data_IF_969362559174
#
_entry.id   IF_969362559174
#
_cell.length_a   1.000
_cell.length_b   1.000
_cell.length_c   1.000
_cell.angle_alpha   90.00
_cell.angle_beta   90.00
_cell.angle_gamma   90.00
#
_symmetry.space_group_name_H-M   'P 1'
#
loop_
_entity.id
_entity.type
_entity.pdbx_description
1 polymer ?
#
# COMPACT_ATOMS: atom_id res chain seq x y z
N UNK A 1 1.32 -11.15 -7.25
CA UNK A 1 2.16 -10.17 -6.82
C UNK A 1 1.80 -9.46 -5.20
N UNK A 2 2.23 -10.19 -3.82
CA UNK A 2 1.64 -10.06 -2.75
C UNK A 2 2.43 -9.60 -1.77
N UNK A 3 4.24 -9.44 -2.29
CA UNK A 3 5.03 -9.07 -1.04
C UNK A 3 5.94 -8.09 -0.54
N UNK A 4 5.18 -7.26 -1.31
CA UNK A 4 5.68 -5.61 -1.14
C UNK A 4 4.52 -4.90 -1.34
N UNK A 5 4.93 -3.63 -0.16
CA UNK A 5 4.10 -2.26 -0.29
C UNK A 5 5.01 -1.12 -1.28
N UNK A 6 4.62 -0.32 -1.97
CA UNK A 6 5.30 1.17 -2.13
C UNK A 6 4.61 2.14 -1.66
N UNK A 7 5.72 3.17 -1.86
CA UNK A 7 5.04 4.62 -1.56
C UNK A 7 6.18 5.10 -2.57
N UNK A 8 5.37 6.51 -3.57
CA UNK A 8 5.78 6.88 -4.36
C UNK A 8 5.84 8.90 -3.88
N UNK A 9 7.45 9.19 -4.07
CA UNK A 9 7.46 10.40 -3.69
C UNK A 9 7.40 11.71 -4.75
N UNK A 10 7.11 12.55 -4.43
CA UNK A 10 6.70 13.26 -6.14
C UNK A 10 5.39 13.14 -6.34
N UNK A 11 6.06 13.61 -8.03
CA UNK A 11 4.48 13.16 -9.08
C UNK A 11 3.72 12.41 -8.68
N UNK A 12 2.30 12.39 -8.73
CA UNK A 12 1.16 10.95 -8.58
C UNK A 12 0.23 11.74 -9.86
N UNK A 13 -0.52 10.77 -9.75
CA UNK A 13 -1.96 10.88 -10.81
C UNK A 13 -3.00 11.62 -10.20
N UNK A 14 -3.38 12.77 -11.05
CA UNK A 14 -4.37 13.75 -10.44
C UNK A 14 -5.44 12.71 -10.15
N UNK A 15 -5.99 11.51 -10.64
CA UNK A 15 -7.33 11.06 -10.44
C UNK A 15 -7.38 10.67 -9.42
N UNK A 16 -6.16 10.18 -8.64
CA UNK A 16 -6.22 10.31 -7.14
C UNK A 16 -6.43 10.97 -6.33
N UNK A 17 -6.80 12.57 -6.28
CA UNK A 17 -6.59 13.50 -5.74
C UNK A 17 -5.49 14.23 -5.50
N UNK A 18 -4.75 13.54 -6.16
CA UNK A 18 -2.90 14.07 -5.44
C UNK A 18 -3.04 15.26 -6.51
N UNK A 19 -2.22 16.15 -5.38
CA UNK A 19 -1.93 17.54 -6.11
C UNK A 19 -0.65 18.00 -5.80
N UNK A 20 0.12 17.22 -5.63
CA UNK A 20 1.53 17.22 -5.55
C UNK A 20 2.05 17.27 -6.98
N UNK A 21 2.73 18.71 -7.37
CA UNK A 21 3.52 18.71 -8.62
C UNK A 21 5.06 18.49 -8.48
N UNK A 22 5.82 17.37 -8.95
CA UNK A 22 7.00 17.28 -9.18
C UNK A 22 7.52 16.96 -10.27
N UNK A 23 8.84 16.86 -10.48
CA UNK A 23 9.65 16.58 -12.08
C UNK A 23 10.04 15.14 -11.33
N UNK A 24 9.63 14.87 -10.65
CA UNK A 24 10.34 13.25 -9.74
C UNK A 24 8.92 12.55 -9.59
N UNK A 25 9.06 11.01 -9.93
CA UNK A 25 7.82 10.24 -9.81
C UNK A 25 9.13 9.20 -9.28
N UNK A 26 9.44 8.75 -7.56
CA UNK A 26 10.15 8.00 -7.28
C UNK A 26 9.62 6.90 -6.10
N UNK A 27 9.31 5.46 -6.55
CA UNK A 27 8.99 4.41 -6.12
C UNK A 27 10.19 3.57 -5.03
N UNK A 28 9.53 3.84 -3.77
CA UNK A 28 9.91 3.40 -2.70
C UNK A 28 9.42 1.85 -2.17
N UNK A 29 10.25 0.40 -2.22
CA UNK A 29 9.43 -0.61 -2.36
C UNK A 29 9.98 -1.06 -0.68
N UNK A 30 9.07 -1.45 0.09
CA UNK A 30 9.32 -2.35 1.09
C UNK A 30 8.87 -3.91 1.18
N UNK A 31 9.60 -4.89 1.59
CA UNK A 31 8.95 -6.26 1.55
C UNK A 31 7.86 -6.13 2.50
N UNK A 32 7.25 -7.04 2.21
CA UNK A 32 6.04 -7.69 3.39
C UNK A 32 6.58 -9.53 3.48
N UNK A 33 7.35 -9.71 4.55
CA UNK A 33 7.65 -10.90 5.04
C UNK A 33 7.55 -11.14 6.18
N UNK A 34 7.76 -12.38 7.09
CA UNK A 34 7.89 -12.21 8.18
C UNK A 34 8.16 -11.03 8.91
N UNK A 35 7.55 -10.43 10.15
CA UNK A 35 7.55 -9.19 11.04
C UNK A 35 6.90 -7.84 10.23
N UNK A 36 6.62 -8.23 9.12
CA UNK A 36 5.72 -6.63 8.34
C UNK A 36 4.74 -6.29 9.04
N UNK A 37 4.27 -5.17 8.79
CA UNK A 37 2.79 -4.98 9.59
C UNK A 37 2.62 -3.38 8.61
N UNK A 38 1.26 -3.86 7.97
CA UNK A 38 0.77 -2.64 7.21
C UNK A 38 -0.65 -2.30 8.19
N UNK A 39 -0.93 -0.81 8.71
CA UNK A 39 -1.87 -0.56 9.53
C UNK A 39 -2.81 0.50 8.51
N UNK A 40 -4.17 -0.06 8.33
CA UNK A 40 -5.48 1.38 8.20
C UNK A 40 -5.57 2.30 9.41
N UNK A 41 -5.80 3.08 9.49
CA UNK A 41 -6.52 4.04 10.85
C UNK A 41 -5.50 3.66 12.14
N UNK A 42 -4.68 2.87 12.26
CA UNK A 42 -3.88 2.40 13.24
C UNK A 42 -4.52 0.75 13.39
N UNK A 43 -5.16 0.02 12.78
CA UNK A 43 -6.05 -1.15 12.54
C UNK A 43 -4.75 -1.86 11.72
N UNK A 44 -4.21 -3.37 12.07
CA UNK A 44 -3.87 -4.20 11.31
C UNK A 44 -4.88 -4.29 9.73
N UNK A 45 -4.02 -4.03 8.66
CA UNK A 45 -4.98 -4.14 7.46
C UNK A 45 -3.71 -5.35 6.54
N UNK A 46 -2.53 -5.63 6.47
CA UNK A 46 -1.88 -6.56 6.10
C UNK A 46 -0.51 -7.34 7.22
N UNK A 47 -0.63 -8.26 7.81
CA UNK A 47 0.39 -8.54 8.74
C UNK A 47 1.27 -9.82 7.94
N UNK A 48 2.37 -10.18 8.30
CA UNK A 48 3.24 -10.95 7.03
C UNK A 48 3.18 -11.55 6.17
N UNK A 49 2.41 -10.58 4.96
CA UNK A 49 2.08 -10.02 3.42
C UNK A 49 0.86 -10.57 3.47
N UNK A 50 0.27 -11.22 4.49
CA UNK A 50 -2.06 -11.93 4.11
C UNK A 50 -2.57 -10.63 4.79
N UNK A 51 -3.29 -10.08 3.94
CA UNK A 51 -4.46 -9.22 4.32
C UNK A 51 -5.20 -10.35 5.41
N UNK A 52 -5.62 -8.87 6.23
CA UNK A 52 -6.08 -9.65 7.76
C UNK A 52 -7.58 -8.91 7.77
N UNK A 53 -8.92 -9.41 8.58
CA UNK A 53 -10.20 -8.98 8.70
C UNK A 53 -10.51 -8.18 7.33
N UNK A 54 -10.77 -9.01 6.40
CA UNK A 54 -10.88 -9.10 5.00
C UNK A 54 -13.01 -9.18 4.86
N UNK A 55 -13.56 -8.44 4.79
CA UNK A 55 -15.06 -8.55 4.32
C UNK A 55 -15.09 -10.00 3.31
N UNK A 56 -16.34 -10.63 4.06
CA UNK A 56 -16.09 -11.93 3.30
C UNK A 56 -17.05 -11.78 1.93
N UNK A 57 -17.34 -10.49 1.61
CA UNK A 57 -18.23 -10.19 0.49
C UNK A 57 -17.45 -9.75 -0.74
N UNK A 58 -15.83 -9.46 -0.44
CA UNK A 58 -15.30 -9.01 -1.48
C UNK A 58 -14.62 -10.15 -1.70
N UNK A 59 -14.31 -10.74 -3.27
CA UNK A 59 -13.20 -11.73 -3.85
C UNK A 59 -12.32 -10.83 -4.18
N UNK A 60 -11.00 -10.84 -3.52
CA UNK A 60 -10.21 -10.04 -4.36
C UNK A 60 -9.67 -11.25 -5.29
N UNK A 61 -9.20 -10.85 -6.19
CA UNK A 61 -8.26 -11.60 -7.79
C UNK A 61 -7.08 -11.79 -6.91
#
# INVERSE_FOLDING_TARGET
MGGSFHLAFGAGYPETGNTNKSALHWDLIAGLGEGSRVTLDGKPFCVDGVFVEMPPEVQWL
#
